data_IF_543123126036
#
_entry.id   IF_543123126036
#
_cell.length_a   1.000
_cell.length_b   1.000
_cell.length_c   1.000
_cell.angle_alpha   90.00
_cell.angle_beta   90.00
_cell.angle_gamma   90.00
#
_symmetry.space_group_name_H-M   'P 1'
#
loop_
_entity.id
_entity.type
_entity.pdbx_description
1 polymer ?
#
# COMPACT_ATOMS: atom_id res chain seq x y z
N UNK A 1 -4.44 -13.70 22.58
CA UNK A 1 -5.46 -14.09 20.90
C UNK A 1 -4.37 -12.62 20.25
N UNK A 2 -3.66 -13.13 19.32
CA UNK A 2 -2.87 -12.46 18.82
C UNK A 2 -3.77 -11.40 18.35
N UNK A 3 -3.19 -9.75 18.18
CA UNK A 3 -4.33 -8.81 17.09
C UNK A 3 -2.94 -9.00 15.81
N UNK A 4 -4.19 -9.09 14.73
CA UNK A 4 -3.87 -9.45 13.49
C UNK A 4 -3.71 -7.94 13.08
N UNK A 5 -2.78 -7.06 12.79
CA UNK A 5 -2.91 -5.55 13.27
C UNK A 5 -2.56 -5.45 11.50
N UNK A 6 -1.79 -6.45 10.55
CA UNK A 6 -2.13 -6.21 9.24
C UNK A 6 -3.78 -6.54 8.74
N UNK A 7 -4.22 -7.62 9.48
CA UNK A 7 -5.68 -7.28 9.04
C UNK A 7 -6.43 -6.00 9.60
N UNK A 8 -6.00 -5.75 10.48
CA UNK A 8 -6.46 -4.25 10.86
C UNK A 8 -6.11 -3.06 10.13
N UNK A 9 -5.30 -3.28 9.77
CA UNK A 9 -4.25 -1.93 8.60
C UNK A 9 -5.23 -2.20 7.42
N UNK A 10 -5.51 -3.22 6.53
CA UNK A 10 -6.38 -3.53 5.52
C UNK A 10 -7.48 -3.10 5.21
N UNK A 11 -8.47 -3.40 6.60
CA UNK A 11 -9.76 -3.02 6.88
C UNK A 11 -9.80 -1.47 6.73
N UNK A 12 -8.71 -0.85 7.54
CA UNK A 12 -8.72 0.60 7.68
C UNK A 12 -8.63 1.20 6.18
N UNK A 13 -7.59 0.48 5.78
CA UNK A 13 -6.88 0.90 4.41
C UNK A 13 -7.66 1.07 3.27
N UNK A 14 -8.73 -0.08 3.11
CA UNK A 14 -9.85 -0.52 2.27
C UNK A 14 -11.50 0.84 2.10
N UNK A 15 -11.49 1.34 3.95
CA UNK A 15 -12.31 1.91 3.84
C UNK A 15 -12.01 3.44 4.04
N UNK A 16 -10.23 3.69 3.54
CA UNK A 16 -10.15 5.10 3.28
C UNK A 16 -10.45 6.03 2.52
N UNK A 17 -10.97 6.35 1.99
CA UNK A 17 -11.13 7.35 0.53
C UNK A 17 -9.93 8.45 0.41
N UNK A 18 -9.43 9.06 1.41
CA UNK A 18 -8.02 9.50 1.06
C UNK A 18 -7.09 8.97 2.16
N UNK A 19 -5.51 8.52 1.80
CA UNK A 19 -4.60 8.54 2.43
C UNK A 19 -4.54 8.63 4.10
N UNK A 20 -4.41 7.94 4.92
CA UNK A 20 -4.24 8.96 6.45
C UNK A 20 -2.61 9.75 6.01
N UNK A 21 -2.33 11.03 7.28
CA UNK A 21 -1.09 11.16 7.25
C UNK A 21 -0.12 10.90 7.67
N UNK A 22 1.13 11.13 6.74
CA UNK A 22 2.23 10.38 7.45
C UNK A 22 2.78 10.26 8.94
N UNK A 23 2.44 11.63 9.78
CA UNK A 23 2.49 11.56 11.50
C UNK A 23 1.46 10.74 12.24
N UNK A 24 0.59 10.21 11.65
CA UNK A 24 -0.46 9.23 11.86
C UNK A 24 0.03 8.07 12.13
N UNK A 25 0.80 7.67 10.91
CA UNK A 25 1.21 6.43 10.19
C UNK A 25 2.23 5.81 10.99
N UNK A 26 3.24 7.04 11.30
CA UNK A 26 4.56 6.44 12.53
C UNK A 26 4.18 6.13 13.39
N UNK A 27 2.60 6.11 14.32
CA UNK A 27 2.69 5.69 15.54
C UNK A 27 1.74 4.49 15.42
N UNK A 28 1.89 3.70 14.18
CA UNK A 28 1.33 2.20 13.61
C UNK A 28 2.30 1.40 13.26
N UNK A 29 2.42 -0.03 13.77
CA UNK A 29 3.45 -0.99 14.00
C UNK A 29 3.95 -0.91 12.36
N UNK A 30 4.92 -2.05 11.64
CA UNK A 30 4.54 -2.46 10.75
C UNK A 30 4.32 -2.86 9.74
N UNK A 31 3.19 -3.71 10.32
CA UNK A 31 2.61 -4.88 9.80
C UNK A 31 1.05 -4.31 9.58
N UNK A 32 0.81 -3.03 10.79
CA UNK A 32 -0.61 -2.42 10.04
C UNK A 32 -0.23 -1.22 8.97
N UNK A 33 1.00 -0.49 8.77
CA UNK A 33 1.42 0.26 7.64
C UNK A 33 1.28 -0.16 6.61
N UNK A 34 1.69 -2.23 6.63
CA UNK A 34 1.51 -3.06 5.11
C UNK A 34 0.39 -3.06 4.88
N UNK A 35 -0.53 -3.80 5.93
CA UNK A 35 -2.01 -3.70 5.76
C UNK A 35 -2.81 -2.91 5.18
N UNK A 36 -2.25 -1.20 5.51
CA UNK A 36 -3.46 -0.13 5.27
C UNK A 36 -2.79 0.21 3.49
N UNK A 37 -1.69 0.06 3.32
CA UNK A 37 -1.02 0.35 2.04
C UNK A 37 -1.93 -0.61 0.80
N UNK A 38 -1.55 -2.02 1.39
CA UNK A 38 -2.44 -2.69 0.41
C UNK A 38 -4.02 -2.47 0.17
N UNK A 39 -4.37 -2.86 1.66
CA UNK A 39 -6.07 -2.17 1.88
C UNK A 39 -6.27 -0.85 0.32
N UNK A 40 -5.48 -0.06 0.78
CA UNK A 40 -6.24 1.47 0.27
C UNK A 40 -5.81 1.23 -1.09
N UNK A 41 -4.68 0.70 -1.94
CA UNK A 41 -4.28 0.52 -3.17
C UNK A 41 -5.62 -0.97 -3.60
N UNK A 42 -6.14 -1.71 -3.08
CA UNK A 42 -7.14 -2.33 -3.72
C UNK A 42 -8.22 -1.59 -3.98
N UNK A 43 -8.91 -0.84 -3.16
CA UNK A 43 -10.13 -0.21 -2.92
C UNK A 43 -10.08 0.99 -3.50
N UNK A 44 -9.20 1.78 -3.82
CA UNK A 44 -8.35 2.75 -4.77
C UNK A 44 -8.61 1.81 -6.31
N UNK A 45 -7.58 1.06 -7.22
CA UNK A 45 -7.90 0.40 -7.64
C UNK A 45 -8.89 0.24 -8.24
N UNK A 46 -10.04 -0.18 -7.77
CA UNK A 46 -11.49 -0.75 -8.13
C UNK A 46 -12.15 0.79 -8.12
N UNK A 47 -12.19 1.77 -7.34
CA UNK A 47 -12.62 3.28 -7.78
C UNK A 47 -11.97 3.69 -8.88
N UNK A 48 -11.16 3.65 -9.69
CA UNK A 48 -10.93 4.49 -10.28
C UNK A 48 -10.68 3.98 -11.77
N UNK A 49 -10.82 2.46 -11.15
CA UNK A 49 -10.25 1.35 -12.21
C UNK A 49 -9.25 1.11 -13.08
N UNK A 50 -8.29 1.84 -11.90
CA UNK A 50 -6.52 1.53 -12.72
C UNK A 50 -5.60 1.31 -11.93
N UNK A 51 -5.48 -0.29 -12.02
CA UNK A 51 -4.12 -1.10 -11.34
C UNK A 51 -3.13 -0.68 -11.20
N UNK A 52 -1.99 0.04 -12.45
CA UNK A 52 -1.20 0.72 -12.33
C UNK A 52 -0.66 1.99 -11.87
N UNK A 53 -2.31 2.47 -11.93
CA UNK A 53 -2.12 4.29 -11.02
C UNK A 53 -2.05 3.86 -9.31
N UNK A 54 -2.75 2.80 -8.84
CA UNK A 54 -3.07 2.15 -7.98
C UNK A 54 -1.74 1.79 -7.42
N UNK A 55 -1.23 0.97 -7.93
CA UNK A 55 0.26 0.78 -7.79
C UNK A 55 1.52 1.67 -7.45
N UNK A 56 1.31 2.57 -8.44
CA UNK A 56 2.09 3.41 -8.40
C UNK A 56 2.28 4.24 -6.54
N UNK A 57 0.58 4.69 -6.53
CA UNK A 57 0.24 5.41 -5.41
C UNK A 57 1.04 5.04 -4.03
N UNK A 58 0.26 3.54 -4.67
CA UNK A 58 0.85 2.24 -3.33
C UNK A 58 2.67 2.62 -3.15
N UNK A 59 3.36 2.47 -3.69
CA UNK A 59 4.81 3.04 -4.14
C UNK A 59 4.73 3.78 -3.09
N UNK A 60 4.53 5.37 -3.54
CA UNK A 60 4.61 6.97 -3.06
C UNK A 60 4.27 6.56 -1.46
N UNK A 61 2.92 6.13 -1.06
CA UNK A 61 2.68 6.14 0.54
C UNK A 61 3.26 4.81 1.57
N UNK A 62 3.58 4.22 0.66
CA UNK A 62 4.81 2.74 1.36
C UNK A 62 5.78 3.49 1.89
N UNK A 63 6.85 4.37 0.96
CA UNK A 63 7.98 5.10 1.72
C UNK A 63 7.13 6.22 2.38
N UNK A 64 6.28 7.05 1.83
CA UNK A 64 6.04 8.34 3.40
C UNK A 64 5.81 7.47 4.37
N UNK A 65 5.50 6.49 4.73
CA UNK A 65 5.11 5.84 5.67
C UNK A 65 6.32 5.13 6.45
N UNK A 66 7.74 5.07 5.70
CA UNK A 66 8.55 4.59 6.20
C UNK A 66 9.03 3.05 6.09
N UNK A 67 8.02 2.12 4.85
CA UNK A 67 8.07 0.78 4.62
C UNK A 67 9.26 0.46 3.58
N UNK A 68 9.80 -0.11 3.93
CA UNK A 68 11.07 -0.74 3.45
C UNK A 68 10.03 -0.64 1.69
N UNK A 69 11.25 -0.85 0.69
CA UNK A 69 10.89 -0.72 -0.71
C UNK A 69 10.51 -1.92 -1.41
N UNK A 70 10.85 -3.33 -0.62
CA UNK A 70 10.31 -4.50 -0.81
C UNK A 70 9.04 -5.32 -0.36
N UNK A 71 9.05 -4.68 0.86
CA UNK A 71 7.80 -4.47 2.19
C UNK A 71 6.17 -5.08 1.55
N UNK A 72 6.03 -4.28 0.43
CA UNK A 72 4.69 -4.95 -0.11
C UNK A 72 4.87 -5.15 -1.85
N UNK A 73 5.86 -5.39 -1.84
CA UNK A 73 6.01 -5.38 -3.55
C UNK A 73 5.73 -6.99 -4.43
N UNK A 74 5.25 -7.72 -3.44
CA UNK A 74 5.09 -9.16 -3.57
C UNK A 74 3.07 -8.97 -3.84
N UNK A 75 2.75 -7.85 -3.09
CA UNK A 75 1.10 -7.76 -3.67
C UNK A 75 0.99 -7.22 -4.81
N UNK A 76 1.98 -6.53 -5.56
CA UNK A 76 1.56 -6.34 -6.87
C UNK A 76 2.62 -7.43 -7.88
N UNK A 77 2.61 -8.49 -7.55
CA UNK A 77 3.00 -9.53 -8.49
C UNK A 77 2.48 -10.66 -8.90
N UNK A 78 1.48 -10.38 -9.76
CA UNK A 78 0.89 -11.43 -10.59
C UNK A 78 1.15 -11.96 -11.72
N UNK A 79 1.20 -13.07 -12.00
CA UNK A 79 1.01 -13.88 -13.05
C UNK A 79 2.77 -13.71 -13.93
N UNK A 80 2.87 -13.82 -14.95
CA UNK A 80 3.82 -13.50 -16.09
C UNK A 80 4.13 -12.08 -16.52
N UNK A 81 3.56 -10.63 -16.33
CA UNK A 81 2.97 -9.57 -16.17
C UNK A 81 3.72 -8.74 -14.81
N UNK A 82 5.16 -8.44 -14.93
CA UNK A 82 5.95 -7.93 -13.66
C UNK A 82 5.81 -6.21 -13.73
N UNK A 83 4.46 -5.65 -14.71
CA UNK A 83 4.74 -4.69 -14.76
C UNK A 83 3.57 -3.29 -13.72
N UNK A 84 3.17 -4.37 -12.83
CA UNK A 84 1.83 -3.60 -11.72
C UNK A 84 3.56 -3.44 -10.74
N UNK A 85 4.24 -4.54 -10.32
CA UNK A 85 5.44 -4.22 -9.52
C UNK A 85 6.53 -3.25 -9.95
N UNK A 86 6.86 -3.00 -11.26
CA UNK A 86 7.39 -1.78 -11.76
C UNK A 86 6.80 -0.79 -11.19
N UNK A 87 5.16 -0.02 -11.29
CA UNK A 87 4.75 0.91 -11.36
C UNK A 87 5.07 1.20 -10.07
N UNK A 88 4.13 0.15 -9.32
CA UNK A 88 4.83 0.44 -7.28
C UNK A 88 6.66 0.88 -7.16
N UNK A 89 7.50 0.41 -7.48
CA UNK A 89 8.63 1.04 -7.70
C UNK A 89 9.11 2.37 -8.33
N UNK A 90 8.21 2.25 -9.39
CA UNK A 90 8.62 4.27 -9.88
C UNK A 90 7.85 4.93 -9.22
N UNK A 91 6.90 4.65 -8.38
CA UNK A 91 6.00 5.18 -6.88
C UNK A 91 6.80 5.64 -5.79
N UNK A 92 7.38 4.25 -5.14
CA UNK A 92 8.14 4.57 -4.19
C UNK A 92 9.88 5.25 -4.39
N UNK A 93 10.57 5.80 -5.25
CA UNK A 93 11.23 5.87 -5.87
C UNK A 93 10.82 8.01 -6.43
N UNK A 94 9.68 8.16 -6.35
CA UNK A 94 9.21 9.43 -6.78
C UNK A 94 9.28 10.76 -5.65
N UNK A 95 9.58 9.90 -4.21
CA UNK A 95 9.71 11.36 -2.63
C UNK A 95 11.13 11.34 -2.80
#
# INVERSE_FOLDING_TARGET
MGNNHFGDGVMDGVKSYEPCGAGEMRRRCFDYRRGYVCGFAYSFAKRIDNRYMAACRAGELARLYGLERDAIAEFFLSGEDSQLQRYYYTGYERI
#
